data_IF_371075180489
#
_entry.id   IF_371075180489
#
_cell.length_a   1.000
_cell.length_b   1.000
_cell.length_c   1.000
_cell.angle_alpha   90.00
_cell.angle_beta   90.00
_cell.angle_gamma   90.00
#
_symmetry.space_group_name_H-M   'P 1'
#
loop_
_entity.id
_entity.type
_entity.pdbx_description
1 polymer ?
#
# COMPACT_ATOMS: atom_id res chain seq x y z
N UNK A 1 37.93 -8.44 -11.89
CA UNK A 1 37.72 -8.56 -13.25
C UNK A 1 35.32 -9.14 -13.25
N UNK A 2 34.69 -8.34 -13.42
CA UNK A 2 33.26 -8.66 -13.17
C UNK A 2 32.55 -9.01 -14.10
N UNK A 3 32.31 -10.78 -14.23
CA UNK A 3 31.61 -11.52 -15.00
C UNK A 3 30.28 -11.04 -15.80
N UNK A 4 30.63 -10.76 -17.32
CA UNK A 4 28.98 -10.36 -17.55
C UNK A 4 28.27 -11.38 -17.71
N UNK A 5 26.72 -10.77 -17.39
CA UNK A 5 25.75 -11.78 -17.54
C UNK A 5 25.22 -11.85 -19.11
N UNK A 6 24.91 -12.92 -19.77
CA UNK A 6 24.97 -13.12 -21.31
C UNK A 6 23.26 -12.57 -21.26
N UNK A 7 23.33 -11.85 -22.12
CA UNK A 7 22.34 -10.75 -22.93
C UNK A 7 21.49 -11.56 -23.47
N UNK A 8 20.99 -12.87 -23.75
CA UNK A 8 20.67 -13.84 -24.45
C UNK A 8 19.02 -13.82 -23.66
N UNK A 9 18.60 -13.93 -22.25
CA UNK A 9 17.43 -13.34 -21.80
C UNK A 9 17.24 -12.23 -21.80
N UNK A 10 17.45 -11.00 -21.99
CA UNK A 10 16.95 -9.71 -22.47
C UNK A 10 16.29 -9.76 -23.61
N UNK A 11 16.47 -9.97 -24.68
CA UNK A 11 16.07 -10.29 -26.44
C UNK A 11 14.86 -10.78 -26.37
N UNK A 12 15.08 -12.68 -25.87
CA UNK A 12 13.56 -13.13 -25.95
C UNK A 12 12.31 -12.40 -24.86
N UNK A 13 12.58 -11.82 -23.75
CA UNK A 13 11.66 -11.04 -23.13
C UNK A 13 11.46 -9.99 -23.52
N UNK A 14 12.27 -9.37 -24.81
CA UNK A 14 11.98 -8.30 -25.12
C UNK A 14 10.81 -8.65 -26.60
N UNK A 15 11.10 -9.51 -26.97
CA UNK A 15 10.71 -10.12 -28.53
C UNK A 15 9.52 -10.68 -27.62
N UNK A 16 9.10 -11.58 -26.59
CA UNK A 16 8.07 -11.54 -26.25
C UNK A 16 7.06 -10.33 -25.72
N UNK A 17 7.46 -9.57 -25.71
CA UNK A 17 6.86 -8.37 -25.10
C UNK A 17 6.35 -7.51 -26.21
N UNK A 18 7.18 -7.07 -27.53
CA UNK A 18 6.30 -6.86 -28.66
C UNK A 18 5.57 -7.59 -28.99
N UNK A 19 5.81 -9.23 -29.40
CA UNK A 19 5.05 -9.70 -30.00
C UNK A 19 3.02 -9.27 -29.08
N UNK A 20 3.44 -9.45 -27.69
CA UNK A 20 1.96 -8.90 -27.09
C UNK A 20 1.53 -7.49 -27.65
N UNK A 21 2.36 -6.65 -27.19
CA UNK A 21 2.20 -5.17 -28.00
C UNK A 21 2.21 -5.51 -29.29
N UNK A 22 2.14 -6.03 -30.03
CA UNK A 22 1.64 -5.80 -31.44
C UNK A 22 -0.05 -6.00 -32.09
N UNK A 23 -0.60 -6.40 -30.47
CA UNK A 23 -1.81 -6.87 -31.04
C UNK A 23 -3.03 -5.78 -30.01
N UNK A 24 -2.01 -4.25 -28.96
CA UNK A 24 -2.39 -3.96 -28.00
C UNK A 24 -3.24 -2.40 -29.29
N UNK A 25 -4.49 -2.35 -29.92
CA UNK A 25 -4.87 -1.59 -30.05
C UNK A 25 -4.67 -0.16 -28.69
N UNK A 26 -4.16 1.06 -29.48
CA UNK A 26 -4.13 1.98 -28.11
C UNK A 26 -5.38 1.91 -27.64
N UNK A 27 -5.92 2.11 -26.11
CA UNK A 27 -7.07 2.38 -25.93
C UNK A 27 -7.77 3.80 -26.34
N UNK A 28 -8.77 4.00 -26.70
CA UNK A 28 -9.52 4.97 -27.37
C UNK A 28 -9.92 6.09 -26.24
N UNK A 29 -9.46 7.77 -26.80
CA UNK A 29 -9.99 8.46 -26.08
C UNK A 29 -10.56 8.24 -24.89
N UNK A 30 -11.51 7.52 -25.14
CA UNK A 30 -12.90 7.07 -24.17
C UNK A 30 -12.19 6.19 -23.33
N UNK A 31 -11.13 5.29 -23.45
CA UNK A 31 -10.68 4.15 -22.34
C UNK A 31 -9.79 4.97 -21.50
N UNK A 32 -9.08 6.28 -21.63
CA UNK A 32 -8.49 7.17 -20.80
C UNK A 32 -9.25 7.82 -19.95
N UNK A 33 -10.79 8.00 -20.04
CA UNK A 33 -11.96 8.40 -19.24
C UNK A 33 -12.14 7.42 -17.87
N UNK A 34 -11.72 6.33 -17.49
CA UNK A 34 -12.38 5.40 -17.02
C UNK A 34 -11.46 6.23 -15.69
N UNK A 35 -12.48 6.01 -14.58
CA UNK A 35 -12.04 6.14 -13.47
C UNK A 35 -11.07 5.10 -12.70
N UNK A 36 -9.43 5.90 -12.91
CA UNK A 36 -8.78 4.74 -12.16
C UNK A 36 -9.04 4.45 -11.56
N UNK A 37 -8.83 2.99 -10.37
CA UNK A 37 -8.87 2.67 -8.96
C UNK A 37 -7.99 3.67 -8.05
N UNK A 38 -8.61 4.28 -7.18
CA UNK A 38 -7.63 4.87 -6.34
C UNK A 38 -6.54 3.51 -6.11
N UNK A 39 -4.99 4.45 -5.51
CA UNK A 39 -4.16 3.24 -5.21
C UNK A 39 -3.37 4.46 -3.79
N UNK A 40 -3.70 3.65 -2.32
CA UNK A 40 -3.11 4.08 -1.27
C UNK A 40 -2.72 3.49 -0.42
N UNK A 41 -1.72 3.63 0.29
CA UNK A 41 -0.89 3.09 1.56
C UNK A 41 -1.83 3.18 2.85
N UNK A 42 -1.39 2.52 3.96
CA UNK A 42 -2.66 2.99 4.87
C UNK A 42 -1.34 2.58 6.06
N UNK A 43 -1.44 3.34 6.42
CA UNK A 43 -0.07 3.43 7.72
C UNK A 43 -1.06 2.29 8.60
N UNK A 44 0.06 2.36 9.50
CA UNK A 44 -0.21 0.63 10.52
C UNK A 44 -1.05 1.27 11.53
N UNK A 45 -1.43 2.37 12.26
CA UNK A 45 -2.05 3.05 13.14
C UNK A 45 -3.64 2.40 12.43
N UNK A 46 -4.19 2.84 10.96
CA UNK A 46 -5.35 2.41 10.28
C UNK A 46 -5.43 0.58 10.45
N UNK A 47 -4.41 0.29 10.46
CA UNK A 47 -4.76 -1.39 10.37
C UNK A 47 -4.80 -2.24 12.12
N UNK A 48 -3.96 -1.40 13.02
CA UNK A 48 -4.47 -1.32 14.26
C UNK A 48 -5.92 -1.22 15.06
N UNK A 49 -6.31 -0.27 14.44
CA UNK A 49 -7.61 0.70 14.55
C UNK A 49 -8.82 -0.58 13.98
N UNK A 50 -8.45 -0.95 12.85
CA UNK A 50 -8.90 -2.08 12.13
C UNK A 50 -9.03 -3.67 12.70
N UNK A 51 -8.15 -3.75 13.48
CA UNK A 51 -8.08 -4.85 13.85
C UNK A 51 -8.89 -5.39 15.10
N UNK A 52 -9.17 -3.49 16.03
CA UNK A 52 -9.52 -3.40 17.19
C UNK A 52 -10.56 -3.22 17.22
N UNK A 53 -11.49 -2.68 16.30
CA UNK A 53 -13.02 -2.42 16.13
C UNK A 53 -13.45 -2.95 14.54
N UNK A 54 -14.68 -3.53 15.16
CA UNK A 54 -15.30 -4.22 13.73
C UNK A 54 -16.26 -2.71 13.40
N UNK A 55 -16.46 -1.50 14.21
CA UNK A 55 -17.64 -0.36 13.69
C UNK A 55 -17.10 0.58 12.82
N UNK A 56 -15.56 0.32 13.00
CA UNK A 56 -14.88 1.87 12.57
C UNK A 56 -14.36 2.42 11.09
N UNK A 57 -13.95 3.06 11.10
CA UNK A 57 -13.96 3.70 9.78
C UNK A 57 -12.67 2.54 9.14
N UNK A 58 -11.80 2.78 9.59
CA UNK A 58 -10.61 1.64 9.21
C UNK A 58 -11.09 0.08 9.00
N UNK A 59 -12.04 -0.32 9.82
CA UNK A 59 -12.31 -1.41 9.27
C UNK A 59 -13.28 -1.65 7.82
N UNK A 60 -14.08 -0.59 7.89
CA UNK A 60 -15.00 -0.59 6.52
C UNK A 60 -13.93 -0.09 5.83
N UNK A 61 -13.27 0.29 5.60
CA UNK A 61 -11.87 0.20 4.05
C UNK A 61 -11.48 -0.77 3.92
N UNK A 62 -11.41 -2.07 5.12
CA UNK A 62 -11.13 -3.68 4.72
C UNK A 62 -12.40 -4.20 3.59
N UNK A 63 -13.54 -3.71 4.11
CA UNK A 63 -14.49 -4.31 3.07
C UNK A 63 -14.15 -3.77 1.89
N UNK A 64 -14.51 -2.43 1.77
CA UNK A 64 -14.23 -1.34 0.39
C UNK A 64 -12.68 -2.08 -0.31
N UNK A 65 -11.36 -2.63 0.15
CA UNK A 65 -9.92 -3.22 -0.20
C UNK A 65 -10.78 -4.48 -0.67
N UNK A 66 -11.64 -5.70 -0.14
CA UNK A 66 -11.87 -6.78 -0.63
C UNK A 66 -12.63 -6.46 -1.59
N UNK A 67 -13.66 -5.18 -1.60
CA UNK A 67 -14.68 -5.46 -2.96
C UNK A 67 -14.14 -3.97 -4.23
N UNK A 68 -12.86 -4.46 -4.02
CA UNK A 68 -11.96 -3.44 -4.83
C UNK A 68 -12.39 -2.21 -5.46
N UNK A 69 -12.53 -1.40 -4.30
CA UNK A 69 -13.20 -0.26 -4.39
C UNK A 69 -11.94 0.85 -4.52
N UNK A 70 -10.74 0.37 -4.06
CA UNK A 70 -9.35 1.03 -4.18
C UNK A 70 -8.35 -0.35 -4.04
N UNK A 71 -6.93 -0.34 -4.25
CA UNK A 71 -6.01 -0.78 -4.18
C UNK A 71 -4.90 -0.49 -3.14
N UNK A 72 -4.80 -1.17 -1.90
CA UNK A 72 -3.94 -1.52 -1.08
C UNK A 72 -2.78 -1.03 -1.49
N UNK A 73 -1.90 -0.99 -1.03
CA UNK A 73 -0.05 -0.78 -1.36
C UNK A 73 0.96 -1.36 -0.11
N UNK A 74 1.66 -2.42 -0.41
CA UNK A 74 2.61 -3.06 1.02
C UNK A 74 3.69 -3.29 0.45
N UNK A 75 4.51 -2.91 0.96
CA UNK A 75 6.11 -3.28 0.95
C UNK A 75 6.27 -4.56 1.97
N UNK A 76 7.46 -4.97 1.90
CA UNK A 76 8.43 -6.09 2.76
C UNK A 76 8.40 -5.68 3.79
N UNK A 77 8.94 -4.40 4.47
CA UNK A 77 9.30 -3.52 5.04
C UNK A 77 7.73 -3.34 6.39
N UNK A 78 6.85 -2.59 5.18
CA UNK A 78 5.59 -2.23 6.08
C UNK A 78 4.92 -3.46 6.72
N UNK A 79 5.11 -4.48 5.46
CA UNK A 79 4.20 -5.93 6.28
C UNK A 79 5.15 -6.58 7.74
N UNK A 80 6.11 -6.18 7.17
CA UNK A 80 7.11 -6.27 8.62
C UNK A 80 6.37 -5.71 9.94
N UNK A 81 6.47 -4.45 9.66
CA UNK A 81 5.85 -3.45 10.82
C UNK A 81 4.24 -3.31 11.17
N UNK A 82 3.37 -3.88 10.54
CA UNK A 82 2.44 -4.38 10.61
C UNK A 82 1.98 -5.89 11.30
N UNK A 83 3.00 -6.67 10.96
CA UNK A 83 2.81 -8.29 12.19
C UNK A 83 3.59 -7.44 13.68
N UNK A 84 4.46 -6.87 13.71
CA UNK A 84 5.37 -6.60 14.76
C UNK A 84 4.42 -5.77 15.64
N UNK A 85 3.93 -4.83 15.15
CA UNK A 85 2.88 -3.98 15.93
C UNK A 85 2.14 -4.46 16.38
N UNK A 86 1.14 -5.72 15.35
CA UNK A 86 -0.05 -6.34 15.95
C UNK A 86 0.16 -7.20 16.80
N UNK A 87 1.16 -7.87 16.57
CA UNK A 87 1.48 -9.08 17.72
C UNK A 87 1.80 -8.78 18.90
N UNK A 88 1.68 -7.04 19.16
CA UNK A 88 2.41 -6.79 20.77
C UNK A 88 1.27 -7.57 21.70
N UNK A 89 1.33 -7.24 22.80
CA UNK A 89 0.74 -8.05 23.44
C UNK A 89 -0.54 -7.02 24.02
N UNK A 90 -0.42 -5.82 24.06
CA UNK A 90 -0.99 -4.63 24.39
C UNK A 90 -2.61 -5.11 23.21
N UNK A 91 -1.73 -5.23 21.85
CA UNK A 91 -2.59 -4.75 20.61
C UNK A 91 -3.67 -6.32 20.93
N UNK A 92 -3.13 -7.60 21.10
CA UNK A 92 -3.94 -8.42 21.21
C UNK A 92 -4.69 -8.20 22.37
N UNK A 93 -4.70 -7.59 23.08
CA UNK A 93 -5.51 -7.88 24.77
C UNK A 93 -6.72 -6.76 24.47
N UNK A 94 -6.42 -5.81 23.79
CA UNK A 94 -7.03 -4.64 23.08
C UNK A 94 -8.18 -5.17 21.89
N UNK A 95 -7.91 -6.12 21.04
CA UNK A 95 -8.57 -6.52 19.86
C UNK A 95 -9.31 -7.55 20.65
N UNK A 96 -9.34 -8.48 22.02
CA UNK A 96 -9.82 -9.54 22.61
C UNK A 96 -9.34 -10.26 21.42
N UNK A 97 -8.03 -10.51 20.99
CA UNK A 97 -7.68 -11.78 19.34
C UNK A 97 -6.32 -12.69 20.22
N UNK A 98 -6.19 -13.32 19.91
CA UNK A 98 -4.71 -14.36 20.23
C UNK A 98 -3.79 -14.04 19.04
N UNK A 99 -2.85 -14.42 19.26
CA UNK A 99 -1.66 -14.16 17.92
C UNK A 99 -2.07 -15.16 16.68
N UNK A 100 -2.91 -15.88 16.66
CA UNK A 100 -3.54 -16.30 15.49
C UNK A 100 -4.11 -16.02 14.64
N UNK A 101 -5.38 -15.10 15.47
CA UNK A 101 -6.29 -14.40 14.87
C UNK A 101 -5.47 -13.35 14.22
N UNK A 102 -4.75 -12.62 14.88
CA UNK A 102 -3.70 -11.12 14.27
C UNK A 102 -3.01 -12.15 13.05
N UNK A 103 -2.40 -12.85 12.91
CA UNK A 103 -1.68 -13.44 11.62
C UNK A 103 -2.15 -14.03 10.65
N UNK A 104 -3.76 -14.69 10.68
CA UNK A 104 -5.07 -14.94 10.34
C UNK A 104 -5.51 -13.54 9.19
N UNK A 105 -5.62 -12.32 10.03
CA UNK A 105 -5.99 -10.97 9.64
C UNK A 105 -4.76 -10.02 8.65
N UNK A 106 -3.60 -10.68 8.87
CA UNK A 106 -2.91 -10.44 8.33
C UNK A 106 -2.71 -10.93 6.55
N UNK A 107 -2.42 -12.37 6.81
CA UNK A 107 -2.59 -13.26 5.42
C UNK A 107 -3.98 -12.73 4.50
N UNK A 108 -4.86 -12.42 4.90
CA UNK A 108 -6.25 -11.87 4.26
C UNK A 108 -5.64 -10.48 3.69
N UNK A 109 -5.31 -9.76 4.69
CA UNK A 109 -4.69 -8.09 4.23
C UNK A 109 -3.58 -8.64 2.68
N UNK A 110 -2.43 -9.57 3.04
CA UNK A 110 -1.65 -9.80 1.82
C UNK A 110 -2.31 -9.86 0.85
N UNK A 111 -2.98 -10.96 1.02
CA UNK A 111 -3.96 -11.59 -0.39
C UNK A 111 -4.58 -10.38 -1.20
N UNK A 112 -4.85 -9.49 -0.31
CA UNK A 112 -6.24 -8.50 -0.90
C UNK A 112 -4.87 -7.25 -1.28
N UNK A 113 -3.67 -6.92 -1.08
CA UNK A 113 -2.84 -5.98 -1.59
C UNK A 113 -2.46 -6.08 -2.28
N UNK A 114 -1.76 -5.38 -2.94
CA UNK A 114 -0.76 -5.05 -4.05
C UNK A 114 0.75 -5.09 -3.40
N UNK A 115 1.53 -6.03 -3.61
CA UNK A 115 3.12 -5.62 -3.75
C UNK A 115 3.96 -4.58 -4.16
N UNK A 116 4.82 -3.83 -3.38
CA UNK A 116 5.80 -2.56 -3.65
C UNK A 116 7.15 -3.15 -3.24
N UNK A 117 7.64 -3.28 -4.55
CA UNK A 117 8.91 -3.10 -4.71
C UNK A 117 10.01 -1.63 -4.45
N UNK A 118 10.52 -1.32 -3.22
CA UNK A 118 11.65 -0.57 -2.82
C UNK A 118 12.42 -0.10 -3.52
N UNK A 119 12.47 0.91 -4.34
CA UNK A 119 13.83 1.00 -5.56
C UNK A 119 14.32 2.49 -4.84
N UNK A 120 13.89 3.10 -4.13
CA UNK A 120 14.55 4.41 -4.04
C UNK A 120 13.75 4.69 -2.37
N UNK A 121 14.99 4.69 -1.35
CA UNK A 121 14.17 5.41 -0.05
C UNK A 121 14.90 7.44 -0.21
N UNK A 122 14.34 7.76 0.48
CA UNK A 122 14.09 9.37 1.02
C UNK A 122 14.42 9.84 1.93
N UNK A 123 15.42 9.52 2.49
CA UNK A 123 15.36 9.07 4.40
C UNK A 123 16.01 10.30 4.57
N UNK A 124 15.88 11.33 5.39
CA UNK A 124 14.92 11.39 6.32
C UNK A 124 13.52 12.29 5.80
N UNK A 125 12.38 11.90 5.82
CA UNK A 125 11.66 12.93 5.59
C UNK A 125 10.23 13.08 6.41
N UNK A 126 10.40 11.98 7.27
CA UNK A 126 9.71 11.98 8.53
C UNK A 126 9.88 12.26 9.55
N UNK A 127 9.46 12.61 10.71
CA UNK A 127 9.58 13.19 12.21
C UNK A 127 9.98 11.65 12.79
N UNK A 128 9.22 10.39 12.93
CA UNK A 128 9.71 9.20 13.33
C UNK A 128 10.10 8.58 12.01
N UNK A 129 11.53 7.66 12.34
CA UNK A 129 11.94 6.92 11.21
C UNK A 129 10.60 5.50 11.00
N UNK A 130 10.53 5.22 11.65
CA UNK A 130 9.22 4.07 11.88
C UNK A 130 8.39 4.41 10.82
N UNK A 131 8.30 5.74 10.44
CA UNK A 131 6.69 5.97 9.39
C UNK A 131 7.86 6.08 7.70
N UNK A 132 9.37 6.28 7.86
CA UNK A 132 9.86 6.08 6.86
C UNK A 132 9.38 5.02 5.46
N UNK A 133 9.05 3.86 5.94
CA UNK A 133 8.74 2.73 5.28
C UNK A 133 7.11 3.05 4.89
N UNK A 134 6.44 3.42 5.67
CA UNK A 134 5.16 3.89 4.81
C UNK A 134 4.84 5.02 3.57
N UNK A 135 5.69 6.12 3.90
CA UNK A 135 6.15 7.14 2.93
C UNK A 135 6.66 6.43 1.48
N UNK A 136 7.71 5.69 1.98
CA UNK A 136 8.50 4.85 0.85
C UNK A 136 7.51 3.68 -0.26
N UNK A 137 6.88 2.96 0.82
CA UNK A 137 5.97 2.54 -0.03
C UNK A 137 4.74 3.11 -0.98
N UNK A 138 4.59 4.34 -0.44
CA UNK A 138 3.29 4.95 -1.16
C UNK A 138 4.01 5.79 -2.37
N UNK A 139 5.33 6.49 -2.30
CA UNK A 139 6.30 6.73 -3.46
C UNK A 139 6.57 5.74 -4.48
N UNK A 140 7.11 4.79 -3.91
CA UNK A 140 7.91 3.60 -4.76
C UNK A 140 6.16 2.78 -5.90
N UNK A 141 5.47 2.78 -4.75
CA UNK A 141 4.14 2.20 -5.20
C UNK A 141 3.02 2.82 -6.10
N UNK A 142 3.19 4.31 -6.51
CA UNK A 142 2.77 5.48 -7.05
C UNK A 142 1.23 5.77 -6.36
N UNK A 143 1.44 5.92 -4.96
CA UNK A 143 -0.31 6.10 -4.42
C UNK A 143 -0.65 7.15 -4.49
N UNK A 144 -1.57 7.20 -4.68
CA UNK A 144 -2.43 9.21 -4.78
C UNK A 144 -2.80 9.45 -3.26
N UNK A 145 -2.71 8.32 -2.65
CA UNK A 145 -3.31 8.73 -0.86
C UNK A 145 -2.63 7.70 -0.12
N UNK A 146 -2.13 8.52 1.34
CA UNK A 146 -1.46 8.14 2.25
C UNK A 146 -2.69 8.02 3.54
N UNK A 147 -3.58 6.80 3.82
CA UNK A 147 -4.20 6.92 4.57
C UNK A 147 -3.77 7.04 6.46
N UNK A 148 -4.18 8.06 6.97
CA UNK A 148 -3.64 7.69 8.63
C UNK A 148 -4.34 8.43 9.37
N UNK A 149 -4.21 8.14 10.71
CA UNK A 149 -4.97 8.23 11.88
C UNK A 149 -4.41 10.10 12.83
N UNK A 150 -2.76 9.54 12.02
CA UNK A 150 -1.93 10.75 12.25
C UNK A 150 -0.86 11.84 11.25
N UNK A 151 -2.09 12.46 10.81
CA UNK A 151 -1.99 12.94 9.68
C UNK A 151 -0.46 14.15 9.74
N UNK A 152 -0.60 14.38 11.23
CA UNK A 152 0.83 15.43 11.58
C UNK A 152 2.59 14.71 11.42
N UNK A 153 2.16 13.71 11.06
CA UNK A 153 3.39 13.05 11.32
C UNK A 153 3.80 13.18 9.74
N UNK A 154 2.88 12.52 9.01
CA UNK A 154 3.53 12.86 7.65
C UNK A 154 3.20 14.70 6.70
N UNK A 155 2.52 15.22 7.40
CA UNK A 155 1.99 16.71 6.60
C UNK A 155 3.58 17.35 5.67
N UNK A 156 4.79 17.40 6.55
CA UNK A 156 5.84 17.75 5.59
C UNK A 156 6.04 17.33 4.47
N UNK A 157 6.28 15.59 4.05
CA UNK A 157 6.55 14.73 3.44
C UNK A 157 5.28 14.65 2.35
N UNK A 158 4.06 14.52 2.47
CA UNK A 158 3.05 15.15 1.56
C UNK A 158 2.90 16.07 1.50
N UNK A 159 3.47 16.96 1.61
CA UNK A 159 3.76 18.68 0.78
C UNK A 159 4.76 18.41 -0.36
N UNK A 160 5.66 17.29 0.29
CA UNK A 160 6.70 17.40 -0.86
C UNK A 160 7.00 16.89 -2.05
N UNK A 161 6.21 15.55 -1.92
CA UNK A 161 5.91 14.87 -2.58
C UNK A 161 4.36 14.59 -3.34
N UNK A 162 3.17 15.88 -2.97
CA UNK A 162 2.07 15.92 -3.31
C UNK A 162 1.33 14.69 -3.03
N UNK A 163 1.55 13.72 -1.99
CA UNK A 163 0.97 12.75 -1.90
C UNK A 163 -0.28 13.21 -0.95
N UNK A 164 -2.03 13.15 -1.18
CA UNK A 164 -2.99 13.53 -0.62
C UNK A 164 -2.77 12.58 0.91
N UNK A 165 -2.87 13.23 1.65
CA UNK A 165 -3.23 12.61 3.10
C UNK A 165 -4.56 12.66 3.67
N UNK A 166 -5.34 11.37 4.32
CA UNK A 166 -6.64 11.37 4.39
C UNK A 166 -7.18 10.51 5.41
N UNK A 167 -7.52 10.90 6.36
CA UNK A 167 -8.27 9.88 7.65
C UNK A 167 -9.10 8.26 6.69
N UNK A 168 -9.14 7.37 7.40
CA UNK A 168 -9.68 6.36 6.71
C UNK A 168 -11.68 7.02 6.43
N UNK A 169 -12.06 7.35 7.13
CA UNK A 169 -13.55 7.70 7.37
C UNK A 169 -13.49 9.16 6.06
N UNK A 170 -12.83 9.97 5.97
CA UNK A 170 -12.53 10.54 4.56
C UNK A 170 -11.98 10.07 3.30
N UNK A 171 -11.08 8.85 3.12
CA UNK A 171 -11.18 8.33 2.19
C UNK A 171 -12.34 7.59 2.01
N UNK A 172 -12.81 6.35 2.29
CA UNK A 172 -13.96 5.99 2.45
C UNK A 172 -14.86 6.91 1.80
N UNK A 173 -15.45 7.77 2.32
CA UNK A 173 -16.15 8.75 1.80
C UNK A 173 -15.95 9.42 0.02
N UNK A 174 -14.44 9.39 -0.13
CA UNK A 174 -13.89 9.63 -1.26
C UNK A 174 -14.13 8.27 -2.60
N UNK A 175 -14.01 7.37 -2.01
CA UNK A 175 -14.14 6.10 -3.07
C UNK A 175 -15.70 6.18 -3.39
N UNK A 176 -16.46 6.83 -3.32
CA UNK A 176 -17.96 6.94 -3.79
C UNK A 176 -19.06 5.90 -2.74
#
# INVERSE_FOLDING_TARGET
MPREIPNDLGQLTFALYLDMMGNMTLPSAAARLQPTVPRAVLDTNVLVAAARSSLGASFALLHALRNRRFIALVSVPLMLEYEAVLSRPEQLAAGSRNAESAVKFLDVFCLLATPVHLHYLWRPQTRDPADEMVLETALNGGAQTLVTLNERDFAIAAANFKLKLQKPGEFLRSLG
#
